data_IF_274495401692
#
_entry.id   IF_274495401692
#
_cell.length_a   1.000
_cell.length_b   1.000
_cell.length_c   1.000
_cell.angle_alpha   90.00
_cell.angle_beta   90.00
_cell.angle_gamma   90.00
#
_symmetry.space_group_name_H-M   'P 1'
#
loop_
_entity.id
_entity.type
_entity.pdbx_description
1 polymer ?
#
# COMPACT_ATOMS: atom_id res chain seq x y z
N UNK A 1 -2.20 -1.62 -30.21
CA UNK A 1 -2.79 -2.39 -29.57
C UNK A 1 -3.60 -0.98 -28.44
N UNK A 2 -4.86 -1.41 -27.70
CA UNK A 2 -6.05 -0.43 -27.30
C UNK A 2 -6.46 -0.96 -26.29
N UNK A 3 -6.07 -0.54 -24.93
CA UNK A 3 -6.49 -0.89 -23.84
C UNK A 3 -7.26 0.60 -23.04
N UNK A 4 -8.09 -0.22 -22.32
CA UNK A 4 -8.61 0.63 -21.61
C UNK A 4 -8.41 0.06 -19.70
N UNK A 5 -8.34 1.05 -19.10
CA UNK A 5 -8.04 0.73 -17.20
C UNK A 5 -9.39 1.60 -16.61
N UNK A 6 -10.29 0.76 -16.10
CA UNK A 6 -11.29 1.32 -15.47
C UNK A 6 -10.52 1.42 -13.98
N UNK A 7 -10.59 2.67 -13.01
CA UNK A 7 -10.52 3.35 -11.80
C UNK A 7 -9.21 4.00 -12.23
N UNK A 8 -8.80 5.42 -11.50
CA UNK A 8 -7.84 6.00 -11.49
C UNK A 8 -7.28 6.49 -10.70
N UNK A 9 -7.51 5.45 -9.56
CA UNK A 9 -6.62 4.87 -8.38
C UNK A 9 -5.48 4.95 -8.14
N UNK A 10 -4.55 4.34 -7.42
CA UNK A 10 -3.06 4.21 -7.39
C UNK A 10 -2.87 3.02 -8.56
N UNK A 11 -3.48 1.69 -8.57
CA UNK A 11 -2.96 1.03 -9.00
C UNK A 11 -3.51 1.25 -10.89
N UNK A 12 -4.71 1.36 -10.88
CA UNK A 12 -5.06 1.72 -12.60
C UNK A 12 -4.47 3.40 -12.82
N UNK A 13 -3.97 4.13 -12.23
CA UNK A 13 -3.27 5.13 -13.22
C UNK A 13 -1.98 4.94 -13.69
N UNK A 14 -1.29 4.51 -11.97
CA UNK A 14 0.24 3.68 -12.41
C UNK A 14 0.21 2.87 -14.05
N UNK A 15 -0.63 1.83 -13.49
CA UNK A 15 -0.52 0.86 -14.79
C UNK A 15 -0.97 1.74 -15.91
N UNK A 16 -2.40 2.87 -16.31
CA UNK A 16 -2.39 3.22 -17.68
C UNK A 16 -0.88 3.86 -17.89
N UNK A 17 -0.43 4.40 -17.23
CA UNK A 17 0.63 5.25 -17.65
C UNK A 17 1.93 4.61 -17.81
N UNK A 18 2.27 3.39 -17.08
CA UNK A 18 3.10 2.30 -17.69
C UNK A 18 2.88 1.70 -19.03
N UNK A 19 2.00 1.07 -19.32
CA UNK A 19 1.32 0.50 -20.34
C UNK A 19 1.95 1.65 -21.78
N UNK A 20 1.35 3.11 -21.71
CA UNK A 20 1.10 3.83 -22.27
C UNK A 20 2.66 4.19 -22.50
N UNK A 21 3.61 4.30 -21.83
CA UNK A 21 4.78 4.46 -21.80
C UNK A 21 5.62 3.33 -22.81
N UNK A 22 4.99 2.37 -22.67
CA UNK A 22 5.63 1.36 -23.51
C UNK A 22 4.83 1.37 -24.97
N UNK A 23 4.33 2.16 -25.25
CA UNK A 23 3.63 2.22 -26.78
C UNK A 23 2.15 1.92 -26.97
N UNK A 24 1.31 1.14 -25.94
CA UNK A 24 0.14 1.10 -25.77
C UNK A 24 -0.74 2.07 -25.87
N UNK A 25 -1.79 2.22 -26.86
CA UNK A 25 -2.57 3.35 -26.65
C UNK A 25 -3.68 2.62 -25.64
N UNK A 26 -3.92 3.82 -24.94
CA UNK A 26 -4.23 3.62 -23.10
C UNK A 26 -5.69 4.69 -22.67
N UNK A 27 -6.58 4.36 -22.63
CA UNK A 27 -7.69 5.09 -22.11
C UNK A 27 -8.14 4.83 -20.76
N UNK A 28 -7.62 5.29 -19.66
CA UNK A 28 -8.20 5.81 -18.35
C UNK A 28 -9.42 6.04 -17.88
N UNK A 29 -10.44 5.11 -17.63
CA UNK A 29 -11.53 5.71 -17.29
C UNK A 29 -11.84 5.68 -15.56
N UNK A 30 -12.41 6.44 -15.14
CA UNK A 30 -12.93 6.51 -13.87
C UNK A 30 -14.70 7.59 -13.75
N UNK A 31 -15.14 7.05 -13.02
CA UNK A 31 -16.74 7.79 -12.85
C UNK A 31 -16.53 9.37 -12.02
N UNK A 32 -15.49 9.51 -11.53
CA UNK A 32 -15.21 10.72 -10.64
C UNK A 32 -14.64 11.88 -11.60
N UNK A 33 -15.79 12.67 -12.52
CA UNK A 33 -14.96 13.65 -13.04
C UNK A 33 -14.47 14.43 -12.71
N UNK A 34 -14.45 14.79 -11.20
CA UNK A 34 -13.73 15.52 -10.86
C UNK A 34 -11.84 15.45 -11.35
N UNK A 35 -11.74 14.02 -10.75
CA UNK A 35 -10.60 13.53 -11.14
C UNK A 35 -10.04 13.56 -12.72
N UNK A 36 -11.33 13.09 -13.39
CA UNK A 36 -10.77 13.32 -14.90
C UNK A 36 -10.51 14.37 -15.56
N UNK A 37 -11.17 15.18 -14.98
CA UNK A 37 -10.66 16.77 -15.76
C UNK A 37 -9.67 16.99 -14.82
N UNK A 38 -9.24 16.88 -13.51
CA UNK A 38 -8.28 17.09 -12.98
C UNK A 38 -6.58 16.85 -13.61
N UNK A 39 -6.72 15.31 -14.06
CA UNK A 39 -5.94 14.48 -14.79
C UNK A 39 -6.22 15.02 -16.10
N UNK A 40 -6.89 15.61 -17.04
CA UNK A 40 -6.87 16.34 -18.49
C UNK A 40 -6.09 17.22 -18.20
N UNK A 41 -5.75 18.12 -17.24
CA UNK A 41 -5.40 19.82 -17.08
C UNK A 41 -4.30 19.25 -16.54
N UNK A 42 -3.27 17.97 -16.48
CA UNK A 42 -2.25 17.28 -16.00
C UNK A 42 -2.02 17.72 -14.91
N UNK A 43 -3.02 17.31 -13.55
CA UNK A 43 -3.14 17.37 -12.09
C UNK A 43 -3.01 16.06 -11.81
N UNK A 44 -2.33 15.26 -11.21
CA UNK A 44 -2.35 14.06 -10.61
C UNK A 44 -2.76 14.27 -9.44
N UNK A 45 -3.88 13.08 -8.90
CA UNK A 45 -4.51 13.16 -7.90
C UNK A 45 -3.77 12.35 -6.83
N UNK A 46 -2.42 11.88 -7.17
CA UNK A 46 -1.58 10.50 -5.75
C UNK A 46 -0.31 11.07 -6.12
N UNK A 47 0.40 10.82 -4.97
CA UNK A 47 1.66 11.06 -4.86
C UNK A 47 2.45 9.54 -5.12
N UNK A 48 3.34 9.91 -6.49
CA UNK A 48 3.94 8.50 -7.04
C UNK A 48 5.23 9.49 -7.80
N UNK A 49 6.39 9.25 -7.32
CA UNK A 49 7.58 9.53 -8.13
C UNK A 49 7.54 8.94 -9.64
N UNK A 50 7.63 10.40 -10.12
CA UNK A 50 7.83 9.84 -11.44
C UNK A 50 7.01 9.50 -12.42
N UNK A 51 5.81 9.72 -12.04
CA UNK A 51 4.70 9.00 -12.45
C UNK A 51 3.85 10.46 -13.27
N UNK A 52 4.09 11.56 -12.51
CA UNK A 52 3.72 12.97 -13.32
C UNK A 52 4.05 13.06 -14.33
N UNK A 53 5.17 13.39 -13.95
CA UNK A 53 6.45 13.48 -15.90
C UNK A 53 5.64 12.28 -16.42
N UNK A 54 5.41 10.92 -16.56
CA UNK A 54 4.95 9.86 -17.29
C UNK A 54 3.84 10.42 -17.69
N UNK A 55 2.76 10.09 -17.11
CA UNK A 55 1.51 10.97 -17.24
C UNK A 55 1.33 12.01 -18.46
N UNK A 56 1.71 13.20 -18.11
CA UNK A 56 1.90 14.41 -19.21
C UNK A 56 2.62 14.15 -20.35
N UNK A 57 3.49 12.88 -20.32
CA UNK A 57 4.47 12.94 -21.43
C UNK A 57 3.70 11.64 -22.59
N UNK A 58 2.52 11.58 -21.88
CA UNK A 58 2.27 10.37 -22.34
C UNK A 58 0.88 10.50 -23.15
N UNK A 59 0.10 11.43 -22.41
CA UNK A 59 -0.85 12.24 -22.55
C UNK A 59 -0.82 13.56 -23.63
N UNK A 60 0.44 13.81 -23.87
CA UNK A 60 0.47 15.04 -24.87
C UNK A 60 0.94 14.42 -25.89
N UNK A 61 1.47 12.89 -26.03
CA UNK A 61 1.79 12.02 -26.97
C UNK A 61 0.27 11.46 -27.90
N UNK A 62 -0.56 11.53 -27.32
CA UNK A 62 -1.54 11.09 -27.05
C UNK A 62 -1.98 9.64 -27.14
N UNK A 63 -1.07 8.88 -26.50
CA UNK A 63 -0.88 7.30 -26.11
C UNK A 63 -2.19 7.53 -24.47
N UNK A 64 -1.92 8.03 -24.00
CA UNK A 64 -3.17 7.65 -22.78
C UNK A 64 -3.95 9.39 -23.09
N UNK A 65 -5.43 9.00 -22.44
CA UNK A 65 -6.40 9.39 -22.70
C UNK A 65 -7.32 9.08 -21.31
N UNK A 66 -8.27 9.87 -21.28
CA UNK A 66 -8.69 10.16 -20.04
C UNK A 66 -10.66 10.34 -20.38
N UNK A 67 -11.36 9.50 -19.92
CA UNK A 67 -12.93 9.66 -19.35
C UNK A 67 -13.67 8.95 -18.75
N UNK A 68 -14.69 9.37 -18.87
CA UNK A 68 -15.89 9.04 -17.52
C UNK A 68 -16.92 8.38 -17.73
N UNK A 69 -16.60 7.22 -19.19
CA UNK A 69 -17.32 6.32 -19.42
C UNK A 69 -16.43 4.90 -20.06
N UNK A 70 -16.78 4.23 -19.68
CA UNK A 70 -16.00 2.42 -20.71
C UNK A 70 -16.76 2.34 -22.01
N UNK A 71 -17.95 3.25 -21.95
CA UNK A 71 -18.46 3.28 -23.25
C UNK A 71 -18.36 3.56 -24.12
N UNK A 72 -17.75 4.87 -24.10
CA UNK A 72 -17.03 5.54 -25.01
C UNK A 72 -15.59 5.09 -25.33
N UNK A 73 -15.02 3.79 -25.01
CA UNK A 73 -13.86 4.02 -24.99
C UNK A 73 -13.84 2.52 -25.58
N UNK A 74 -14.59 1.49 -25.24
CA UNK A 74 -14.71 0.22 -25.31
C UNK A 74 -14.55 -0.27 -27.09
N UNK A 75 -15.24 0.21 -27.48
CA UNK A 75 -15.18 -0.22 -29.10
C UNK A 75 -13.55 -0.49 -30.05
N UNK A 76 -12.86 0.46 -29.28
CA UNK A 76 -11.48 -0.07 -29.63
C UNK A 76 -10.82 -0.80 -29.35
N UNK A 77 -11.00 -1.05 -27.76
CA UNK A 77 -10.09 -1.94 -26.80
C UNK A 77 -10.00 -3.32 -27.40
N UNK A 78 -9.04 -4.03 -26.66
CA UNK A 78 -8.87 -5.64 -26.54
C UNK A 78 -8.95 -6.21 -25.64
N UNK A 79 -8.65 -5.07 -24.95
CA UNK A 79 -8.55 -5.59 -23.10
C UNK A 79 -8.94 -4.58 -22.23
N UNK A 80 -9.61 -4.59 -21.12
CA UNK A 80 -10.25 -3.99 -20.21
C UNK A 80 -9.64 -4.47 -19.09
N UNK A 81 -9.03 -3.74 -18.24
CA UNK A 81 -8.74 -3.85 -16.83
C UNK A 81 -9.49 -3.29 -15.93
N UNK A 82 -10.17 -3.76 -15.03
CA UNK A 82 -10.41 -3.61 -13.39
C UNK A 82 -9.90 -3.12 -12.42
N UNK A 83 -9.10 -1.82 -12.34
CA UNK A 83 -8.26 -1.47 -11.00
C UNK A 83 -8.83 -0.51 -10.48
N UNK A 84 -10.57 -0.83 -9.78
CA UNK A 84 -11.22 -0.09 -9.07
C UNK A 84 -10.82 -0.94 -7.67
N UNK A 85 -11.24 -0.08 -6.73
CA UNK A 85 -11.15 -0.22 -5.23
C UNK A 85 -11.86 -1.21 -4.88
N UNK A 86 -11.78 -2.17 -4.07
CA UNK A 86 -11.59 -3.39 -2.51
C UNK A 86 -11.67 -2.97 -1.82
N UNK A 87 -12.53 -1.85 -1.11
CA UNK A 87 -12.04 -1.74 -0.04
C UNK A 87 -13.00 -2.77 1.11
N UNK A 88 -12.65 -3.22 2.58
CA UNK A 88 -13.12 -3.69 3.40
C UNK A 88 -14.57 -3.51 3.50
N UNK A 89 -15.42 -4.74 3.50
CA UNK A 89 -16.75 -4.60 4.08
C UNK A 89 -16.70 -4.68 5.51
N UNK A 90 -17.91 -4.64 6.24
CA UNK A 90 -17.97 -4.74 7.54
C UNK A 90 -18.01 -5.44 8.44
N UNK A 91 -17.94 -6.97 7.58
CA UNK A 91 -17.20 -7.97 7.96
C UNK A 91 -16.04 -8.55 7.99
N UNK A 92 -15.18 -7.41 7.13
CA UNK A 92 -13.50 -7.37 7.12
C UNK A 92 -13.54 -8.15 5.84
N UNK A 93 -14.60 -8.71 4.85
CA UNK A 93 -14.50 -9.17 3.41
C UNK A 93 -14.10 -8.39 3.14
N UNK A 94 -13.77 -7.90 1.40
CA UNK A 94 -13.89 -7.58 0.20
C UNK A 94 -15.08 -7.06 -0.27
N UNK A 95 -15.23 -5.67 -0.35
CA UNK A 95 -16.60 -5.16 -1.05
C UNK A 95 -15.97 -5.11 -2.28
N UNK A 96 -16.73 -6.50 -3.09
CA UNK A 96 -16.57 -6.26 -5.02
C UNK A 96 -17.97 -5.51 -5.51
N UNK A 97 -18.23 -4.53 -4.79
CA UNK A 97 -19.19 -3.60 -5.86
C UNK A 97 -18.86 -2.90 -7.00
N UNK A 98 -17.67 -2.37 -6.81
CA UNK A 98 -16.75 -1.51 -8.04
C UNK A 98 -16.98 -2.64 -8.53
N UNK A 99 -16.33 -3.76 -8.54
CA UNK A 99 -15.48 -4.56 -9.59
C UNK A 99 -17.20 -5.40 -10.13
N UNK A 100 -17.69 -5.66 -9.86
CA UNK A 100 -19.11 -6.11 -10.18
C UNK A 100 -20.06 -5.10 -11.06
N UNK A 101 -20.08 -3.59 -10.77
CA UNK A 101 -20.09 -2.71 -11.70
C UNK A 101 -19.57 -2.25 -12.71
N UNK A 102 -18.06 -2.63 -13.02
CA UNK A 102 -17.29 -2.52 -13.86
C UNK A 102 -17.61 -4.04 -15.12
N UNK A 103 -18.18 -5.24 -14.80
CA UNK A 103 -18.40 -6.15 -15.22
C UNK A 103 -19.86 -6.16 -16.09
N UNK A 104 -20.70 -5.46 -15.20
CA UNK A 104 -22.24 -4.80 -15.78
C UNK A 104 -21.81 -4.24 -16.83
N UNK A 105 -21.53 -3.04 -16.40
CA UNK A 105 -20.69 -1.95 -17.90
C UNK A 105 -20.18 -2.72 -19.15
N UNK A 106 -19.20 -3.02 -18.69
CA UNK A 106 -18.37 -4.40 -19.65
C UNK A 106 -19.59 -4.92 -20.86
N UNK A 107 -20.27 -5.24 -19.83
CA UNK A 107 -21.31 -6.72 -20.31
C UNK A 107 -22.75 -5.89 -21.29
N UNK A 108 -22.62 -4.23 -21.31
CA UNK A 108 -23.52 -3.97 -21.80
C UNK A 108 -23.08 -3.12 -22.56
N UNK A 109 -22.12 -3.36 -22.82
CA UNK A 109 -21.00 -2.27 -23.80
C UNK A 109 -20.47 -2.85 -25.02
N UNK A 110 -19.87 -4.07 -24.91
CA UNK A 110 -18.61 -5.07 -25.71
C UNK A 110 -19.58 -5.51 -27.22
N UNK A 111 -19.16 -5.16 -28.23
CA UNK A 111 -19.34 -5.75 -29.52
C UNK A 111 -18.88 -6.50 -30.10
N UNK A 112 -17.51 -7.07 -29.80
CA UNK A 112 -16.31 -7.60 -30.28
C UNK A 112 -15.96 -8.45 -29.39
N UNK A 113 -15.03 -9.48 -29.70
CA UNK A 113 -14.11 -10.29 -28.49
C UNK A 113 -13.17 -9.04 -27.69
N UNK A 114 -13.32 -9.09 -26.57
CA UNK A 114 -12.90 -8.31 -25.52
C UNK A 114 -12.38 -9.33 -24.16
N UNK A 115 -11.48 -8.80 -23.62
CA UNK A 115 -10.68 -9.70 -22.38
C UNK A 115 -10.80 -8.76 -21.37
N UNK A 116 -11.74 -8.91 -20.37
CA UNK A 116 -11.85 -8.10 -18.85
C UNK A 116 -11.29 -8.74 -17.88
N UNK A 117 -9.89 -7.63 -17.56
CA UNK A 117 -8.93 -8.44 -16.83
C UNK A 117 -9.29 -7.71 -15.26
N UNK A 118 -8.89 -8.52 -14.36
CA UNK A 118 -9.31 -7.94 -12.72
C UNK A 118 -7.71 -7.72 -12.60
N UNK A 119 -7.34 -6.31 -12.29
CA UNK A 119 -6.15 -6.09 -11.87
C UNK A 119 -6.16 -5.35 -10.03
N UNK A 120 -7.19 -5.35 -9.88
CA UNK A 120 -7.82 -5.17 -8.57
C UNK A 120 -7.31 -6.94 -7.19
N UNK A 121 -6.55 -6.36 -5.87
CA UNK A 121 -6.84 -7.55 -5.30
C UNK A 121 -8.45 -8.13 -4.83
N UNK A 122 -8.70 -9.13 -5.53
CA UNK A 122 -10.15 -10.15 -5.03
C UNK A 122 -9.78 -11.25 -4.38
N UNK A 123 -11.25 -11.50 -3.94
CA UNK A 123 -11.39 -13.01 -3.05
C UNK A 123 -11.36 -14.00 -4.18
N UNK A 124 -10.51 -15.24 -4.10
CA UNK A 124 -10.61 -16.68 -4.93
C UNK A 124 -12.41 -16.61 -5.42
N UNK A 125 -12.55 -17.00 -6.67
CA UNK A 125 -13.48 -17.15 -6.77
C UNK A 125 -14.37 -15.89 -7.59
N UNK A 126 -13.59 -14.68 -7.48
CA UNK A 126 -14.37 -13.32 -7.82
C UNK A 126 -14.86 -13.36 -9.21
N UNK A 127 -13.52 -14.02 -10.30
CA UNK A 127 -13.58 -13.87 -11.94
C UNK A 127 -14.72 -14.58 -12.21
N UNK A 128 -15.25 -15.74 -11.63
CA UNK A 128 -16.70 -16.34 -12.18
C UNK A 128 -17.94 -15.78 -12.01
N UNK A 129 -17.86 -14.84 -10.66
CA UNK A 129 -19.00 -13.72 -10.47
C UNK A 129 -18.92 -12.85 -11.47
N UNK A 130 -17.89 -12.61 -12.11
CA UNK A 130 -17.54 -11.22 -13.02
C UNK A 130 -18.19 -11.88 -14.65
N UNK A 131 -17.88 -13.23 -14.46
CA UNK A 131 -18.03 -13.45 -15.81
C UNK A 131 -19.77 -13.73 -16.16
N UNK A 132 -20.43 -14.49 -14.63
CA UNK A 132 -21.82 -14.51 -14.81
C UNK A 132 -22.23 -13.08 -15.24
N UNK A 133 -21.76 -12.06 -13.90
CA UNK A 133 -22.80 -11.10 -14.59
C UNK A 133 -22.74 -10.11 -16.11
N UNK A 134 -21.33 -10.79 -16.55
CA UNK A 134 -21.22 -10.62 -18.13
C UNK A 134 -22.40 -11.10 -18.60
N UNK A 135 -22.74 -12.42 -18.63
CA UNK A 135 -22.92 -13.17 -19.24
C UNK A 135 -24.57 -12.84 -19.02
N UNK A 136 -24.72 -12.42 -17.81
CA UNK A 136 -26.73 -11.83 -17.84
C UNK A 136 -26.81 -10.68 -18.41
N UNK A 137 -25.66 -9.67 -18.62
CA UNK A 137 -26.07 -8.20 -19.47
C UNK A 137 -25.96 -8.66 -21.47
N UNK A 138 -25.13 -9.63 -21.17
CA UNK A 138 -25.31 -10.14 -23.39
C UNK A 138 -26.73 -10.45 -23.34
N UNK A 139 -26.92 -11.75 -22.26
CA UNK A 139 -28.22 -12.69 -22.35
C UNK A 139 -29.36 -11.32 -22.27
N UNK A 140 -29.57 -10.26 -21.57
CA UNK A 140 -30.48 -9.08 -21.55
C UNK A 140 -30.69 -8.38 -22.99
N UNK A 141 -29.51 -8.43 -23.42
CA UNK A 141 -29.20 -7.41 -24.78
C UNK A 141 -29.54 -8.68 -25.82
N UNK A 142 -29.88 -9.79 -25.95
CA UNK A 142 -30.11 -10.61 -26.79
C UNK A 142 -29.04 -10.95 -27.47
N UNK A 143 -27.57 -10.83 -27.41
CA UNK A 143 -26.59 -10.72 -27.63
C UNK A 143 -25.73 -12.04 -27.30
N UNK A 144 -24.79 -12.77 -28.05
CA UNK A 144 -24.14 -13.29 -28.28
C UNK A 144 -22.51 -13.33 -28.58
N UNK A 145 -21.80 -12.24 -27.75
CA UNK A 145 -20.50 -11.67 -27.88
C UNK A 145 -19.43 -12.45 -27.35
N UNK A 146 -18.48 -12.96 -27.85
CA UNK A 146 -17.80 -13.84 -27.18
C UNK A 146 -16.40 -12.88 -26.12
N UNK A 147 -16.25 -13.34 -24.74
CA UNK A 147 -15.26 -12.37 -24.46
C UNK A 147 -14.68 -13.47 -23.53
N UNK A 148 -13.19 -13.03 -22.77
CA UNK A 148 -12.91 -13.56 -21.58
C UNK A 148 -12.81 -13.07 -20.40
N UNK A 149 -12.61 -13.22 -19.31
CA UNK A 149 -12.45 -12.80 -17.86
C UNK A 149 -10.70 -13.87 -17.50
N UNK A 150 -9.93 -12.65 -17.17
CA UNK A 150 -8.68 -12.89 -16.55
C UNK A 150 -8.30 -12.25 -15.35
N UNK A 151 -7.24 -12.49 -14.99
CA UNK A 151 -7.02 -12.54 -13.40
C UNK A 151 -5.33 -12.08 -13.43
N UNK A 152 -4.51 -10.32 -13.34
CA UNK A 152 -3.95 -10.24 -13.52
C UNK A 152 -3.56 -8.98 -12.43
N UNK A 153 -3.01 -9.83 -11.10
CA UNK A 153 -3.00 -9.33 -9.56
C UNK A 153 -1.68 -8.35 -9.79
N UNK A 154 -1.84 -6.95 -8.86
CA UNK A 154 -0.58 -6.47 -9.29
C UNK A 154 0.29 -6.52 -7.72
N UNK A 155 1.61 -6.14 -7.52
CA UNK A 155 2.69 -6.53 -6.54
C UNK A 155 3.20 -4.83 -6.39
N UNK A 156 2.59 -3.75 -6.85
CA UNK A 156 3.43 -2.79 -7.21
C UNK A 156 3.75 -1.98 -5.87
N UNK A 157 4.51 -1.30 -5.16
CA UNK A 157 5.08 -0.98 -3.70
C UNK A 157 4.46 0.94 -3.95
N UNK A 158 3.74 1.85 -3.19
CA UNK A 158 3.40 2.46 -3.13
C UNK A 158 5.25 3.12 -2.99
N UNK A 159 5.08 4.63 -3.66
CA UNK A 159 6.23 5.10 -3.55
C UNK A 159 7.48 4.86 -5.00
N UNK A 160 7.22 3.64 -4.84
CA UNK A 160 8.24 3.06 -6.45
C UNK A 160 7.38 2.13 -7.15
N UNK A 161 5.84 2.60 -7.72
CA UNK A 161 5.24 1.45 -8.05
C UNK A 161 6.00 1.75 -9.69
N UNK A 162 5.85 2.88 -10.37
CA UNK A 162 6.61 2.88 -11.78
C UNK A 162 7.54 2.26 -11.43
N UNK A 163 8.75 2.46 -10.87
CA UNK A 163 9.54 1.44 -11.10
C UNK A 163 9.23 -0.16 -10.91
N UNK A 164 8.43 -0.59 -9.90
CA UNK A 164 8.54 -1.52 -10.11
C UNK A 164 7.39 -2.26 -11.41
N UNK A 165 6.73 -1.27 -11.50
CA UNK A 165 5.73 -1.76 -12.94
C UNK A 165 6.51 -2.06 -14.10
N UNK A 166 7.69 -0.90 -14.77
CA UNK A 166 8.58 -0.81 -15.51
C UNK A 166 9.76 -2.26 -15.71
N UNK A 167 10.22 -2.81 -14.04
CA UNK A 167 11.00 -3.34 -13.97
C UNK A 167 10.52 -4.32 -12.69
N UNK A 168 9.12 -5.41 -12.53
CA UNK A 168 8.92 -6.06 -12.07
C UNK A 168 9.36 -7.46 -11.68
N UNK A 169 9.60 -7.86 -10.77
CA UNK A 169 10.31 -9.22 -10.27
C UNK A 169 9.35 -10.16 -10.92
N UNK A 170 8.37 -10.52 -11.08
CA UNK A 170 7.73 -10.70 -12.44
C UNK A 170 5.78 -10.58 -12.18
N UNK A 171 5.43 -10.73 -13.24
CA UNK A 171 3.89 -10.90 -13.68
C UNK A 171 3.31 -11.90 -13.42
N UNK A 172 1.97 -11.99 -13.00
CA UNK A 172 1.42 -12.78 -12.55
C UNK A 172 0.22 -12.71 -13.94
N UNK A 173 -0.42 -13.80 -14.34
CA UNK A 173 -1.42 -13.43 -15.58
C UNK A 173 -2.65 -15.49 -15.43
N UNK A 174 -3.65 -15.12 -14.33
CA UNK A 174 -4.71 -15.98 -14.62
C UNK A 174 -5.54 -16.02 -15.82
N UNK A 175 -5.47 -17.03 -16.72
CA UNK A 175 -6.29 -17.26 -18.01
C UNK A 175 -6.95 -18.86 -18.15
N UNK A 176 -8.35 -18.80 -18.53
CA UNK A 176 -8.87 -19.99 -19.27
C UNK A 176 -8.89 -20.02 -20.48
N UNK A 177 -8.56 -19.02 -21.46
CA UNK A 177 -7.77 -19.63 -22.95
C UNK A 177 -6.79 -19.08 -23.67
N UNK A 178 -6.33 -19.99 -24.60
CA UNK A 178 -5.11 -19.26 -25.06
C UNK A 178 -5.41 -18.41 -25.93
N UNK A 179 -6.63 -17.54 -26.17
CA UNK A 179 -6.70 -16.59 -27.08
C UNK A 179 -6.76 -15.49 -25.95
N UNK A 180 -7.40 -15.41 -24.79
CA UNK A 180 -6.71 -14.60 -23.66
C UNK A 180 -5.33 -14.51 -23.15
N UNK A 181 -4.67 -15.91 -23.18
CA UNK A 181 -2.96 -15.78 -22.95
C UNK A 181 -2.34 -15.04 -24.16
N UNK A 182 -2.82 -14.91 -25.12
CA UNK A 182 -2.11 -14.25 -26.25
C UNK A 182 -2.01 -12.86 -26.45
N UNK A 183 -3.13 -12.56 -26.26
CA UNK A 183 -3.55 -11.09 -26.02
C UNK A 183 -2.70 -10.65 -24.35
N UNK A 184 -2.87 -11.21 -23.69
CA UNK A 184 -1.90 -10.34 -21.86
C UNK A 184 -0.29 -10.75 -22.37
N UNK A 185 0.06 -12.06 -23.37
CA UNK A 185 1.63 -11.92 -23.47
C UNK A 185 2.03 -11.17 -24.65
N UNK A 186 0.94 -10.44 -25.71
CA UNK A 186 1.62 -9.19 -26.62
C UNK A 186 1.47 -7.99 -25.69
N UNK A 187 0.38 -7.57 -24.99
CA UNK A 187 0.33 -6.71 -24.25
C UNK A 187 2.00 -6.52 -22.80
N UNK A 188 2.32 -7.95 -22.51
CA UNK A 188 3.40 -7.65 -21.65
C UNK A 188 4.91 -8.04 -22.02
N UNK A 189 4.77 -8.30 -23.68
CA UNK A 189 5.98 -8.53 -24.21
C UNK A 189 6.68 -7.36 -23.98
N UNK A 190 6.47 -6.30 -24.24
CA UNK A 190 7.99 -5.10 -24.42
C UNK A 190 8.32 -5.07 -23.20
N UNK A 191 7.65 -5.96 -21.55
CA UNK A 191 8.85 -5.49 -20.94
C UNK A 191 9.56 -6.77 -20.39
N UNK A 192 9.21 -7.75 -21.34
CA UNK A 192 10.01 -8.98 -21.12
C UNK A 192 11.63 -8.79 -21.94
N UNK A 193 11.89 -7.75 -22.29
CA UNK A 193 13.07 -7.65 -22.75
C UNK A 193 14.29 -7.71 -21.47
N UNK A 194 13.93 -7.64 -20.34
CA UNK A 194 15.01 -7.62 -19.33
C UNK A 194 15.21 -9.01 -18.33
N UNK A 195 14.69 -10.01 -19.23
CA UNK A 195 14.37 -11.56 -18.35
C UNK A 195 12.97 -11.37 -17.13
N UNK A 196 12.18 -10.73 -17.29
CA UNK A 196 11.05 -11.16 -16.74
C UNK A 196 10.14 -11.95 -16.98
N UNK A 197 10.00 -12.45 -16.01
CA UNK A 197 8.91 -13.49 -16.36
C UNK A 197 7.61 -13.69 -16.19
N UNK A 198 6.87 -13.82 -16.75
CA UNK A 198 5.29 -13.73 -17.26
C UNK A 198 4.56 -15.01 -16.85
N UNK A 199 4.32 -15.28 -15.66
CA UNK A 199 3.78 -16.44 -14.64
C UNK A 199 2.40 -16.80 -15.20
N UNK A 200 2.20 -17.59 -16.11
CA UNK A 200 0.57 -17.86 -16.74
C UNK A 200 0.14 -19.14 -15.62
N UNK A 201 -0.83 -19.05 -15.44
CA UNK A 201 -1.44 -19.84 -14.34
C UNK A 201 -3.24 -19.95 -14.46
N UNK A 202 -3.81 -20.73 -13.90
CA UNK A 202 -5.10 -20.70 -13.91
C UNK A 202 -5.49 -19.44 -12.75
N UNK A 203 -7.20 -19.03 -12.90
CA UNK A 203 -7.85 -18.07 -12.60
C UNK A 203 -7.29 -17.54 -10.97
N UNK A 204 -8.05 -19.19 -10.72
CA UNK A 204 -7.79 -18.84 -8.88
C UNK A 204 -6.57 -18.64 -8.09
N UNK A 205 -5.33 -19.42 -9.33
CA UNK A 205 -4.34 -19.46 -8.57
C UNK A 205 -3.54 -18.22 -8.58
N UNK A 206 -4.30 -17.54 -9.82
CA UNK A 206 -3.91 -15.98 -9.94
C UNK A 206 -3.91 -15.47 -8.63
N UNK A 207 -5.48 -15.11 -8.31
CA UNK A 207 -6.01 -14.51 -7.44
C UNK A 207 -5.64 -14.80 -5.98
N UNK A 208 -5.42 -16.05 -5.81
CA UNK A 208 -4.47 -16.65 -4.26
C UNK A 208 -3.31 -16.23 -4.70
N UNK A 209 -2.62 -16.03 -5.46
CA UNK A 209 -0.69 -15.70 -5.36
C UNK A 209 -0.60 -13.98 -4.84
N UNK A 210 -1.68 -13.70 -5.04
CA UNK A 210 -1.42 -11.87 -4.39
C UNK A 210 -1.69 -12.01 -2.98
N UNK A 211 -2.88 -12.51 -2.98
CA UNK A 211 -2.90 -12.80 -1.15
C UNK A 211 -2.04 -13.62 -0.31
N UNK A 212 -1.56 -14.45 -0.75
CA UNK A 212 -1.07 -15.56 -0.22
C UNK A 212 0.71 -14.59 0.06
N UNK A 213 1.37 -13.91 -1.60
CA UNK A 213 2.30 -12.81 -1.10
C UNK A 213 2.28 -12.19 -0.10
N UNK A 214 1.10 -10.98 0.09
CA UNK A 214 1.10 -9.90 0.74
C UNK A 214 1.22 -10.91 2.49
N UNK A 215 0.48 -11.97 2.76
CA UNK A 215 0.06 -12.64 3.94
C UNK A 215 1.43 -12.89 4.45
N UNK A 216 2.06 -13.43 3.54
CA UNK A 216 3.63 -13.72 3.81
C UNK A 216 4.92 -12.45 4.04
N UNK A 217 4.51 -11.71 3.39
CA UNK A 217 5.23 -10.41 3.64
C UNK A 217 5.00 -9.74 5.37
N UNK A 218 3.16 -9.52 5.42
CA UNK A 218 2.73 -9.48 7.03
C UNK A 218 3.55 -10.42 7.57
N UNK A 219 3.22 -11.53 7.51
CA UNK A 219 4.42 -13.21 8.83
C UNK A 219 5.05 -12.37 8.98
N UNK A 220 6.20 -12.46 8.17
CA UNK A 220 7.87 -12.20 8.06
C UNK A 220 7.76 -10.89 8.84
N UNK A 221 7.14 -9.88 8.93
CA UNK A 221 7.61 -8.39 10.09
C UNK A 221 6.69 -8.61 11.34
N UNK A 222 5.87 -9.45 11.44
CA UNK A 222 4.69 -9.85 12.48
C UNK A 222 6.43 -10.60 13.40
N UNK A 223 6.58 -11.82 12.77
CA UNK A 223 7.45 -12.84 13.58
C UNK A 223 8.57 -12.29 14.22
N UNK A 224 8.99 -10.82 13.02
CA UNK A 224 10.04 -10.35 13.39
C UNK A 224 10.02 -9.16 14.60
N UNK A 225 8.53 -8.80 14.13
CA UNK A 225 8.49 -7.94 16.01
C UNK A 225 8.28 -8.73 17.21
N UNK A 226 7.55 -9.67 17.14
CA UNK A 226 7.33 -10.60 18.02
C UNK A 226 8.88 -11.19 18.80
N UNK A 227 9.46 -11.48 17.94
CA UNK A 227 11.14 -11.94 18.14
C UNK A 227 11.74 -10.85 18.94
N UNK A 228 11.24 -9.21 18.64
CA UNK A 228 11.92 -8.21 19.15
C UNK A 228 11.62 -7.95 20.32
N UNK A 229 10.24 -8.09 20.53
CA UNK A 229 9.56 -8.06 22.04
C UNK A 229 10.57 -9.07 22.97
N UNK A 230 10.30 -10.59 22.19
CA UNK A 230 11.15 -11.33 23.20
C UNK A 230 12.53 -10.82 23.46
N UNK A 231 13.15 -10.22 22.86
CA UNK A 231 14.40 -10.29 22.43
C UNK A 231 14.77 -9.00 23.96
N UNK A 232 13.61 -7.63 24.14
CA UNK A 232 13.54 -6.85 25.06
C UNK A 232 13.84 -7.62 26.54
N UNK A 233 12.94 -8.76 26.39
CA UNK A 233 12.41 -9.81 27.69
C UNK A 233 14.14 -10.67 28.21
N UNK A 234 14.92 -11.00 26.99
CA UNK A 234 15.73 -12.12 27.54
C UNK A 234 17.10 -11.07 27.54
N UNK A 235 17.20 -10.19 27.25
CA UNK A 235 18.52 -8.95 26.95
C UNK A 235 19.29 -9.74 25.61
N UNK A 236 18.28 -9.52 24.75
CA UNK A 236 19.26 -10.19 23.21
C UNK A 236 18.87 -8.92 22.99
N UNK A 237 19.69 -8.80 20.88
CA UNK A 237 19.87 -7.80 20.20
C UNK A 237 19.02 -8.54 19.17
N UNK A 238 17.82 -7.44 18.58
CA UNK A 238 16.89 -7.82 17.84
C UNK A 238 17.95 -7.73 15.86
N UNK A 239 19.11 -6.82 16.21
CA UNK A 239 19.36 -6.58 15.18
C UNK A 239 20.65 -7.20 14.86
N UNK A 240 21.25 -8.02 15.68
CA UNK A 240 21.92 -9.40 15.62
C UNK A 240 21.35 -10.62 15.04
N UNK A 241 19.89 -10.96 15.85
CA UNK A 241 19.41 -12.09 15.21
C UNK A 241 18.89 -12.04 14.23
N UNK A 242 18.20 -10.56 13.51
CA UNK A 242 18.14 -10.19 12.50
C UNK A 242 19.08 -10.79 11.30
N UNK A 243 20.27 -10.07 11.17
CA UNK A 243 21.66 -10.61 10.73
C UNK A 243 21.55 -11.86 10.20
N UNK A 244 21.71 -12.77 12.04
CA UNK A 244 22.00 -13.67 11.97
C UNK A 244 20.89 -14.82 10.72
N UNK A 245 20.06 -14.70 11.23
CA UNK A 245 18.92 -15.59 10.40
C UNK A 245 18.97 -15.42 8.98
N UNK A 246 19.09 -13.55 8.49
CA UNK A 246 18.98 -13.54 7.35
C UNK A 246 20.32 -13.65 6.17
N UNK A 247 21.13 -14.24 7.01
CA UNK A 247 22.20 -15.08 6.69
C UNK A 247 22.21 -15.97 5.94
N UNK A 248 21.21 -16.99 6.13
CA UNK A 248 20.91 -18.04 5.73
C UNK A 248 19.96 -17.56 4.71
N UNK A 249 20.21 -18.44 3.13
CA UNK A 249 19.86 -18.02 1.88
C UNK A 249 18.22 -18.75 2.08
N UNK A 250 18.11 -19.79 2.82
CA UNK A 250 16.51 -20.23 2.92
C UNK A 250 16.06 -18.89 3.12
N UNK A 251 15.79 -18.58 3.92
CA UNK A 251 15.41 -17.18 4.88
C UNK A 251 15.07 -15.88 3.88
N UNK A 252 16.76 -15.46 3.48
CA UNK A 252 17.08 -14.22 3.38
C UNK A 252 16.93 -12.71 3.91
N UNK A 253 17.41 -11.79 3.67
CA UNK A 253 17.72 -10.11 4.41
C UNK A 253 16.27 -9.41 4.43
N UNK A 254 15.33 -9.76 3.23
CA UNK A 254 14.45 -8.89 3.26
C UNK A 254 12.95 -9.16 3.79
N UNK A 255 12.11 -8.05 4.51
CA UNK A 255 10.92 -8.08 5.01
C UNK A 255 11.64 -8.57 6.91
N UNK A 256 12.87 -8.25 6.56
CA UNK A 256 12.88 -9.11 8.45
C UNK A 256 13.41 -7.87 9.38
N UNK A 257 12.96 -6.49 9.04
CA UNK A 257 13.09 -5.20 10.30
C UNK A 257 12.48 -4.79 10.77
N UNK A 258 11.88 -5.30 12.37
CA UNK A 258 11.23 -5.15 13.40
C UNK A 258 10.74 -3.05 13.53
N UNK A 259 10.14 -3.07 13.62
CA UNK A 259 9.27 -1.86 14.13
C UNK A 259 7.80 -1.63 14.62
N UNK A 260 7.22 -0.52 14.50
CA UNK A 260 6.12 -0.05 15.35
C UNK A 260 4.39 -1.07 14.31
N UNK A 261 4.93 -1.88 13.75
CA UNK A 261 4.04 -2.52 13.32
C UNK A 261 3.57 -2.27 12.18
N UNK A 262 2.84 -3.08 10.86
CA UNK A 262 2.77 -2.20 9.09
C UNK A 262 1.26 -1.96 9.71
N UNK A 263 1.07 -1.11 8.44
CA UNK A 263 -0.14 0.02 7.97
C UNK A 263 -0.14 -0.70 6.07
N UNK A 264 -0.65 0.67 6.20
CA UNK A 264 -1.38 0.83 4.31
C UNK A 264 -2.19 -0.06 3.95
N UNK A 265 -2.54 0.37 2.65
CA UNK A 265 -4.47 0.16 2.42
C UNK A 265 -4.16 -1.12 1.87
N UNK A 266 -2.84 -2.33 1.84
CA UNK A 266 -2.44 -3.44 1.40
C UNK A 266 -2.48 -4.56 2.31
N UNK A 267 -1.61 -4.56 3.13
CA UNK A 267 -1.27 -5.57 4.33
C UNK A 267 -2.45 -6.22 5.54
N UNK A 268 -2.79 -5.15 5.88
CA UNK A 268 -3.73 -5.02 6.83
C UNK A 268 -5.29 -5.93 6.52
N UNK A 269 -5.72 -5.09 5.07
CA UNK A 269 -7.00 -4.99 4.08
C UNK A 269 -6.48 -6.81 4.12
N UNK A 270 -5.92 -7.01 2.94
CA UNK A 270 -5.42 -8.74 2.42
C UNK A 270 -5.69 -9.61 3.35
N UNK A 271 -5.10 -9.17 4.48
CA UNK A 271 -5.28 -10.24 5.91
C UNK A 271 -6.02 -10.73 6.02
N UNK A 272 -6.91 -9.93 6.85
CA UNK A 272 -8.12 -9.75 7.35
C UNK A 272 -8.99 -10.45 6.21
N UNK A 273 -9.03 -9.57 4.63
CA UNK A 273 -9.51 -10.39 3.57
C UNK A 273 -9.57 -11.95 3.66
N UNK A 274 -8.43 -12.81 3.46
CA UNK A 274 -7.86 -14.14 3.31
C UNK A 274 -8.37 -14.60 4.14
N UNK A 275 -8.14 -14.45 5.69
CA UNK A 275 -8.66 -14.82 7.10
C UNK A 275 -10.38 -15.34 6.77
N UNK A 276 -10.97 -14.18 6.35
CA UNK A 276 -12.40 -13.68 6.45
C UNK A 276 -12.84 -15.27 5.07
N UNK A 277 -11.94 -14.94 4.03
CA UNK A 277 -12.34 -16.14 2.83
C UNK A 277 -12.08 -17.35 3.31
N UNK A 278 -11.46 -18.04 4.42
CA UNK A 278 -10.96 -19.16 4.95
C UNK A 278 -11.90 -20.00 5.61
N UNK A 279 -12.64 -18.59 6.55
CA UNK A 279 -14.05 -18.61 7.39
C UNK A 279 -14.88 -19.07 6.92
N UNK A 280 -15.63 -18.10 5.54
CA UNK A 280 -16.57 -18.68 4.82
C UNK A 280 -16.96 -19.75 4.49
N UNK A 281 -15.25 -20.91 4.04
CA UNK A 281 -14.91 -21.67 3.42
C UNK A 281 -14.59 -23.31 4.93
N UNK A 282 -15.13 -22.93 5.87
CA UNK A 282 -15.00 -23.78 7.06
C UNK A 282 -13.67 -23.93 7.75
N UNK A 283 -12.42 -23.09 7.50
CA UNK A 283 -11.12 -23.23 7.06
C UNK A 283 -10.49 -21.87 8.28
N UNK A 284 -10.04 -22.44 9.43
CA UNK A 284 -9.14 -21.38 10.12
C UNK A 284 -7.77 -21.44 9.52
N UNK A 285 -7.59 -20.22 9.74
CA UNK A 285 -6.29 -19.24 9.31
C UNK A 285 -5.42 -19.14 10.27
N UNK A 286 -4.95 -19.98 10.88
CA UNK A 286 -4.32 -19.92 12.30
C UNK A 286 -2.80 -19.11 12.57
N UNK A 287 -2.03 -19.39 11.54
CA UNK A 287 -1.10 -18.31 11.21
C UNK A 287 -1.55 -16.85 10.90
N UNK A 288 -2.46 -16.65 10.59
CA UNK A 288 -2.36 -15.61 9.68
C UNK A 288 -3.36 -14.42 10.92
N UNK A 289 -3.66 -15.24 11.85
CA UNK A 289 -4.81 -14.73 13.12
C UNK A 289 -3.49 -14.49 14.20
N UNK A 290 -2.57 -14.89 14.29
CA UNK A 290 -1.75 -15.07 15.55
C UNK A 290 -0.52 -13.41 14.48
N UNK A 291 -0.75 -13.25 13.43
CA UNK A 291 -0.06 -12.19 12.71
C UNK A 291 -0.82 -11.12 12.65
N UNK A 292 -2.07 -10.98 12.64
CA UNK A 292 -3.07 -9.61 13.20
C UNK A 292 -2.87 -9.47 14.24
N UNK A 293 -3.34 -10.08 15.16
CA UNK A 293 -2.64 -9.93 16.73
C UNK A 293 -1.50 -9.49 17.19
N UNK A 294 -0.07 -9.52 16.68
CA UNK A 294 1.25 -9.47 16.85
C UNK A 294 0.79 -7.73 16.67
N UNK A 295 0.61 -7.84 14.99
CA UNK A 295 0.32 -6.40 14.52
C UNK A 295 -0.16 -5.27 15.13
N UNK A 296 -1.32 -5.75 15.76
CA UNK A 296 -2.62 -4.74 16.87
C UNK A 296 -1.54 -4.26 18.02
N UNK A 297 -1.18 -5.51 18.25
CA UNK A 297 0.07 -5.00 20.06
C UNK A 297 0.69 -4.36 19.29
N UNK A 298 1.77 -5.07 18.60
CA UNK A 298 3.09 -3.88 18.11
C UNK A 298 2.84 -2.12 17.54
N UNK A 299 1.15 -2.06 17.33
CA UNK A 299 1.10 -0.63 17.02
C UNK A 299 1.14 0.20 17.73
N UNK A 300 0.98 -0.48 18.96
CA UNK A 300 0.63 0.11 20.42
C UNK A 300 2.64 0.29 21.18
N UNK A 301 3.44 0.24 20.64
CA UNK A 301 4.52 -0.56 21.35
C UNK A 301 5.57 0.95 21.34
N UNK A 302 5.40 1.76 21.10
CA UNK A 302 6.19 3.41 20.63
C UNK A 302 5.23 3.64 21.97
N UNK A 303 3.75 3.83 21.94
CA UNK A 303 3.44 4.45 23.04
C UNK A 303 3.93 3.92 24.28
N UNK A 304 3.75 2.86 24.32
CA UNK A 304 4.22 2.27 25.68
C UNK A 304 5.48 2.35 26.27
N UNK A 305 6.25 2.15 25.28
CA UNK A 305 7.94 2.93 25.86
C UNK A 305 7.72 4.32 26.08
N UNK A 306 7.12 4.98 25.37
CA UNK A 306 7.06 6.46 25.95
C UNK A 306 6.51 6.68 27.84
N UNK A 307 5.52 5.96 27.55
CA UNK A 307 4.90 5.85 29.01
C UNK A 307 5.87 5.18 30.32
N UNK A 308 6.76 4.06 30.06
CA UNK A 308 7.89 3.47 30.75
C UNK A 308 8.35 4.62 31.09
N UNK A 309 9.08 5.25 29.85
CA UNK A 309 10.33 6.18 29.96
C UNK A 309 10.21 7.67 30.46
N UNK A 310 9.13 8.04 29.73
CA UNK A 310 8.77 9.91 29.87
C UNK A 310 8.63 9.81 31.81
N UNK A 311 9.77 10.16 32.43
CA UNK A 311 8.98 11.01 34.02
C UNK A 311 7.71 11.80 34.08
N UNK A 312 7.39 11.85 35.17
CA UNK A 312 6.05 12.55 35.48
C UNK A 312 5.01 12.36 35.15
N UNK A 313 4.88 11.61 34.46
CA UNK A 313 3.19 11.39 33.38
C UNK A 313 3.15 11.83 32.24
N UNK A 314 2.10 11.61 31.41
CA UNK A 314 1.90 12.09 30.30
C UNK A 314 1.02 13.32 30.20
N UNK A 315 0.14 13.90 31.22
CA UNK A 315 -0.58 14.57 31.06
C UNK A 315 -0.16 15.81 30.94
N UNK A 316 -0.57 17.07 29.74
CA UNK A 316 -0.02 18.42 29.41
C UNK A 316 1.40 18.14 29.14
N UNK A 317 1.63 16.94 28.69
CA UNK A 317 3.47 16.97 28.21
C UNK A 317 3.13 17.14 26.89
N UNK A 318 4.23 18.05 25.31
CA UNK A 318 4.17 18.20 24.48
C UNK A 318 5.30 16.83 23.59
N UNK A 319 4.36 16.10 22.55
CA UNK A 319 5.38 15.11 21.95
C UNK A 319 5.00 15.39 20.74
N UNK A 320 6.63 15.01 20.10
CA UNK A 320 6.76 15.66 18.87
C UNK A 320 7.08 14.18 18.47
N UNK A 321 6.04 13.76 16.79
CA UNK A 321 5.96 12.85 16.42
C UNK A 321 6.34 12.70 14.82
N UNK A 322 7.78 12.51 14.31
CA UNK A 322 8.17 12.58 13.02
C UNK A 322 7.65 11.46 11.92
N UNK A 323 6.72 11.64 11.34
CA UNK A 323 6.24 10.56 10.34
C UNK A 323 5.08 10.04 10.77
N UNK A 324 3.89 10.19 9.42
CA UNK A 324 2.36 9.84 9.68
C UNK A 324 2.18 9.21 8.66
N UNK A 325 2.34 9.15 7.53
CA UNK A 325 2.67 8.38 6.39
C UNK A 325 2.70 6.45 7.00
N UNK A 326 2.16 5.57 6.74
CA UNK A 326 3.04 4.01 7.11
C UNK A 326 4.46 3.96 6.72
N UNK A 327 4.65 4.18 5.46
CA UNK A 327 5.84 4.35 5.46
C UNK A 327 6.47 5.75 4.36
N UNK A 328 7.70 5.77 3.95
CA UNK A 328 8.06 6.82 3.28
C UNK A 328 8.07 6.62 1.78
N UNK A 329 7.81 7.57 1.24
CA UNK A 329 7.66 8.10 -0.26
C UNK A 329 6.25 7.93 -0.86
N UNK A 330 5.37 7.95 0.65
CA UNK A 330 3.77 8.16 0.04
C UNK A 330 3.40 8.99 1.35
N UNK A 331 2.25 9.94 0.90
CA UNK A 331 1.05 10.17 1.97
C UNK A 331 0.22 9.38 2.30
N UNK A 332 0.04 8.04 2.01
CA UNK A 332 -0.70 6.91 2.79
C UNK A 332 -0.66 6.86 3.96
N UNK A 333 -1.84 7.29 4.97
CA UNK A 333 -1.85 7.13 6.37
C UNK A 333 -2.93 6.09 7.01
N UNK A 334 -3.80 5.23 6.09
CA UNK A 334 -4.50 3.99 6.27
C UNK A 334 -3.68 3.28 6.65
N UNK A 335 -4.66 2.87 8.04
CA UNK A 335 -4.22 2.03 9.33
C UNK A 335 -2.51 1.97 9.49
N UNK A 336 -1.81 3.07 9.51
CA UNK A 336 -0.73 3.73 9.73
C UNK A 336 -0.39 3.90 11.84
N UNK A 337 0.29 3.58 11.94
CA UNK A 337 0.70 3.70 13.67
C UNK A 337 0.84 4.54 13.57
N UNK A 338 1.10 6.09 13.32
CA UNK A 338 0.62 7.12 13.88
C UNK A 338 -0.40 7.54 14.28
N UNK A 339 -1.55 7.17 13.48
CA UNK A 339 -2.64 7.38 13.97
C UNK A 339 -3.64 7.22 14.96
N UNK A 340 -2.98 5.42 15.94
CA UNK A 340 -2.83 4.90 16.94
C UNK A 340 -2.34 5.63 17.87
N UNK A 341 -0.59 6.30 17.68
CA UNK A 341 0.23 6.39 18.50
C UNK A 341 -0.75 7.95 19.02
N UNK A 342 -1.37 8.83 17.73
CA UNK A 342 -1.58 9.97 18.24
C UNK A 342 -3.13 9.76 19.24
N UNK A 343 -3.60 8.73 18.83
CA UNK A 343 -4.99 8.76 19.68
C UNK A 343 -4.84 8.73 20.82
N UNK A 344 -3.92 7.59 21.38
CA UNK A 344 -3.15 7.15 22.90
C UNK A 344 -2.93 8.67 23.41
N UNK A 345 -1.90 9.36 22.75
CA UNK A 345 -1.41 10.57 23.16
C UNK A 345 -2.39 11.17 23.46
N UNK A 346 -3.62 11.77 22.67
CA UNK A 346 -4.29 12.68 22.57
C UNK A 346 -5.38 11.84 24.10
N UNK A 347 -5.58 11.23 24.04
CA UNK A 347 -5.93 10.20 25.61
C UNK A 347 -5.38 10.11 26.45
N UNK A 348 -4.11 10.73 26.62
CA UNK A 348 -3.45 10.31 27.78
C UNK A 348 -3.33 12.27 28.46
N UNK A 349 -3.83 12.91 27.57
CA UNK A 349 -3.96 14.28 28.23
C UNK A 349 -2.41 15.06 27.31
N UNK A 350 -1.66 14.70 26.06
CA UNK A 350 -0.04 14.72 25.80
C UNK A 350 -1.27 15.95 24.71
N UNK A 351 0.00 17.21 24.09
CA UNK A 351 0.18 18.33 23.26
C UNK A 351 0.47 17.20 22.22
N UNK A 352 -0.08 17.15 21.18
CA UNK A 352 0.96 16.52 20.33
C UNK A 352 1.48 17.16 18.89
N UNK A 353 2.41 17.69 18.48
CA UNK A 353 2.90 18.05 17.60
C UNK A 353 3.61 17.00 16.44
N UNK A 354 2.87 17.50 14.97
CA UNK A 354 3.09 16.55 14.40
C UNK A 354 3.96 17.06 12.78
N UNK A 355 4.74 16.16 12.24
CA UNK A 355 5.49 16.37 11.21
C UNK A 355 5.90 15.02 10.46
N UNK A 356 5.84 15.50 8.85
CA UNK A 356 5.59 14.37 8.04
C UNK A 356 6.25 15.51 6.52
N UNK A 357 7.02 14.71 5.32
CA UNK A 357 7.70 15.43 4.65
C UNK A 357 6.34 15.43 3.24
N UNK A 358 5.73 14.39 3.35
CA UNK A 358 4.67 14.61 2.29
C UNK A 358 3.04 14.36 2.92
N UNK A 359 2.68 13.71 4.18
CA UNK A 359 1.29 13.25 4.47
C UNK A 359 0.82 14.43 5.60
N UNK A 360 0.98 15.71 5.38
CA UNK A 360 0.66 16.54 6.27
C UNK A 360 -0.59 17.37 6.30
N UNK A 361 -1.19 16.93 4.96
CA UNK A 361 -2.15 17.73 4.12
C UNK A 361 -3.36 15.97 4.38
N UNK A 362 -3.08 15.12 3.84
CA UNK A 362 -4.09 14.15 4.84
C UNK A 362 -3.89 13.54 6.13
N UNK A 363 -3.33 14.42 7.35
CA UNK A 363 -3.40 13.89 8.47
C UNK A 363 -4.08 15.75 8.98
N UNK A 364 -3.97 16.34 8.36
CA UNK A 364 -4.74 17.35 8.43
C UNK A 364 -6.49 17.22 7.88
N UNK A 365 -6.89 16.74 7.01
CA UNK A 365 -8.22 16.19 6.52
C UNK A 365 -8.63 14.96 7.54
N UNK A 366 -7.66 14.16 7.96
CA UNK A 366 -8.01 13.51 9.31
C UNK A 366 -8.23 13.47 10.63
N UNK A 367 -7.74 14.44 10.88
CA UNK A 367 -7.43 14.48 12.19
C UNK A 367 -7.89 16.50 12.21
N UNK A 368 -7.81 16.95 11.60
CA UNK A 368 -8.70 18.78 11.91
C UNK A 368 -7.78 19.06 12.77
N UNK A 369 -7.96 19.89 13.53
CA UNK A 369 -7.04 20.80 14.58
C UNK A 369 -6.93 19.96 15.81
N UNK A 370 -7.19 18.37 16.08
CA UNK A 370 -6.70 17.66 17.16
C UNK A 370 -5.54 17.37 17.45
N UNK A 371 -3.85 18.23 16.65
CA UNK A 371 -2.60 18.26 16.48
C UNK A 371 -2.31 19.48 16.21
N UNK A 372 -0.91 19.99 16.83
CA UNK A 372 0.06 20.96 15.85
C UNK A 372 0.62 20.54 14.90
N UNK A 373 0.42 21.29 13.67
CA UNK A 373 1.37 20.93 12.29
C UNK A 373 2.56 22.08 12.74
N UNK A 374 3.23 21.17 12.78
CA UNK A 374 4.81 21.88 12.41
C UNK A 374 5.29 22.03 11.29
N UNK A 375 6.26 23.19 10.82
CA UNK A 375 6.83 23.56 9.72
C UNK A 375 7.56 22.72 8.96
N UNK A 376 8.57 22.36 10.08
CA UNK A 376 9.33 21.44 9.71
C UNK A 376 9.90 20.43 11.06
N UNK A 377 10.44 19.74 10.68
CA UNK A 377 11.31 18.49 12.26
C UNK A 377 11.62 19.32 12.98
N UNK A 378 12.52 20.29 13.29
CA UNK A 378 12.92 21.14 14.13
C UNK A 378 12.07 21.48 15.07
N UNK A 379 10.58 22.15 14.15
CA UNK A 379 9.85 23.09 14.68
C UNK A 379 8.97 21.78 15.40
N UNK A 380 8.50 21.02 15.19
CA UNK A 380 8.27 20.01 15.70
C UNK A 380 8.82 19.55 16.85
N UNK A 381 9.41 19.28 17.20
CA UNK A 381 10.71 19.34 18.50
C UNK A 381 10.81 20.43 19.39
N UNK A 382 10.57 21.57 19.26
CA UNK A 382 10.29 22.90 20.08
C UNK A 382 9.66 22.80 21.23
N UNK A 383 10.88 23.01 22.22
CA UNK A 383 9.38 22.70 23.62
C UNK A 383 9.40 21.42 23.74
N UNK A 384 9.60 20.37 23.40
CA UNK A 384 9.13 18.62 23.13
C UNK A 384 9.20 18.00 23.98
N UNK A 385 8.70 17.18 25.18
CA UNK A 385 9.05 16.38 26.30
C UNK A 385 10.03 15.27 25.85
N UNK A 386 9.26 14.90 24.48
CA UNK A 386 9.96 13.72 23.97
C UNK A 386 9.34 13.65 22.48
N UNK A 387 10.79 12.83 21.55
CA UNK A 387 10.59 13.01 20.53
C UNK A 387 9.81 11.45 20.01
N UNK A 388 9.10 11.40 19.00
CA UNK A 388 8.69 9.58 18.28
C UNK A 388 8.79 9.83 17.21
N UNK A 389 9.86 8.58 16.62
CA UNK A 389 9.56 8.34 15.47
C UNK A 389 8.84 7.31 14.73
N UNK A 390 8.15 6.76 13.92
CA UNK A 390 6.80 6.48 13.63
C UNK A 390 7.43 5.97 11.93
N UNK A 391 7.95 6.73 11.30
CA UNK A 391 8.10 6.35 9.58
C UNK A 391 10.02 6.80 9.47
N UNK A 392 10.02 6.03 8.75
CA UNK A 392 11.66 6.23 8.13
C UNK A 392 12.36 7.41 7.05
N UNK A 393 11.41 8.24 7.29
CA UNK A 393 12.27 9.45 5.86
C UNK A 393 13.43 9.32 5.91
N UNK A 394 14.18 9.72 4.37
CA UNK A 394 15.19 9.94 4.36
C UNK A 394 15.97 10.96 5.56
N UNK A 395 15.49 12.10 5.02
CA UNK A 395 15.84 13.29 6.07
C UNK A 395 15.63 13.79 7.42
N UNK A 396 15.02 12.42 7.98
CA UNK A 396 15.35 11.58 9.58
C UNK A 396 16.60 11.53 10.32
N UNK A 397 17.12 10.56 9.03
CA UNK A 397 18.44 9.86 9.81
C UNK A 397 19.62 10.43 10.02
N UNK A 398 19.45 12.01 9.72
CA UNK A 398 20.67 12.64 10.21
C UNK A 398 20.52 13.82 10.67
N UNK A 399 19.95 13.66 11.51
CA UNK A 399 19.32 14.75 12.42
C UNK A 399 20.23 15.39 13.16
N UNK A 400 20.18 17.38 12.75
CA UNK A 400 20.95 17.55 14.07
C UNK A 400 20.96 17.81 15.09
N UNK A 401 21.49 16.51 16.26
CA UNK A 401 20.68 16.66 17.62
C UNK A 401 21.35 17.20 18.60
N UNK A 402 22.52 18.43 18.45
CA UNK A 402 22.88 19.21 19.04
C UNK A 402 21.80 20.47 18.81
N UNK A 403 21.19 20.49 17.59
CA UNK A 403 19.77 21.25 17.60
C UNK A 403 18.85 21.23 18.36
N UNK A 404 18.39 19.68 18.42
CA UNK A 404 17.27 19.22 19.10
C UNK A 404 17.88 18.95 20.34
N UNK A 405 18.75 18.87 21.19
CA UNK A 405 19.06 18.87 22.29
C UNK A 405 19.29 20.26 23.43
N UNK A 406 19.82 21.26 22.52
CA UNK A 406 19.10 22.88 22.97
C UNK A 406 17.66 23.33 22.99
N UNK A 407 16.69 22.66 22.12
CA UNK A 407 15.74 22.90 21.47
C UNK A 407 14.24 22.36 22.46
N UNK A 408 14.68 20.99 22.41
CA UNK A 408 13.73 19.93 23.18
C UNK A 408 13.55 20.24 24.78
N UNK A 409 12.46 20.25 25.48
CA UNK A 409 12.53 20.02 27.00
C UNK A 409 13.44 18.95 27.91
N UNK A 410 13.26 18.31 27.22
CA UNK A 410 13.64 17.07 27.60
C UNK A 410 13.99 16.02 26.12
N UNK A 411 15.42 15.21 26.39
CA UNK A 411 16.22 14.96 25.26
C UNK A 411 15.73 13.33 25.84
N UNK A 412 14.76 12.81 25.12
CA UNK A 412 14.02 11.48 25.08
C UNK A 412 13.55 11.36 23.85
N UNK A 413 14.07 9.94 23.11
CA UNK A 413 13.85 9.61 21.69
C UNK A 413 13.35 8.22 21.84
N UNK A 414 12.17 8.05 21.23
CA UNK A 414 11.50 6.62 20.98
C UNK A 414 11.79 6.22 19.75
N UNK A 415 12.28 5.49 19.27
CA UNK A 415 12.53 4.98 17.63
C UNK A 415 11.72 4.16 17.28
N UNK A 416 10.92 4.24 16.94
CA UNK A 416 9.61 2.67 16.25
C UNK A 416 10.61 2.26 14.90
N UNK A 417 11.60 2.44 14.32
CA UNK A 417 11.86 2.37 12.96
C UNK A 417 13.68 1.95 12.99
N UNK A 418 14.14 1.66 14.25
CA UNK A 418 15.48 1.40 14.80
C UNK A 418 16.84 1.95 13.37
N UNK A 419 16.45 3.56 13.64
CA UNK A 419 17.15 4.32 12.46
C UNK A 419 18.45 5.13 12.86
N UNK A 420 18.60 5.29 14.07
CA UNK A 420 19.54 5.62 14.68
C UNK A 420 20.60 4.87 15.72
N UNK A 421 21.77 5.49 15.83
CA UNK A 421 22.74 4.75 16.70
C UNK A 421 22.51 5.46 18.25
N UNK A 422 22.67 4.37 18.95
CA UNK A 422 22.52 4.22 20.23
C UNK A 422 23.99 5.26 20.94
N UNK A 423 25.27 4.96 20.30
CA UNK A 423 26.43 5.67 20.45
C UNK A 423 26.32 7.14 20.45
N UNK A 424 26.02 7.69 19.19
CA UNK A 424 25.66 8.79 18.80
C UNK A 424 24.77 9.33 19.29
N UNK A 425 23.70 8.96 19.89
CA UNK A 425 22.73 9.65 20.48
C UNK A 425 22.92 9.70 22.65
N UNK A 426 23.84 8.93 23.01
CA UNK A 426 24.55 9.33 24.14
C UNK A 426 25.86 9.70 24.08
N UNK A 427 26.25 10.09 23.08
CA UNK A 427 27.31 11.47 23.23
C UNK A 427 26.73 12.94 23.21
N UNK A 428 25.47 12.93 22.73
CA UNK A 428 24.85 14.31 22.64
C UNK A 428 23.86 14.38 24.36
N UNK A 429 23.53 13.41 24.65
CA UNK A 429 22.83 12.93 26.07
C UNK A 429 21.52 13.16 25.85
N UNK A 430 21.15 12.51 24.77
CA UNK A 430 20.08 11.79 24.39
C UNK A 430 19.13 10.19 25.31
N UNK A 431 18.52 10.23 26.06
CA UNK A 431 17.90 8.82 26.59
C UNK A 431 17.12 8.32 25.42
N UNK A 432 17.24 7.41 24.96
CA UNK A 432 17.08 6.88 23.39
C UNK A 432 16.95 5.26 23.70
N UNK A 433 15.59 4.82 23.08
CA UNK A 433 14.98 3.68 23.21
C UNK A 433 14.25 3.05 21.81
N UNK A 434 14.39 1.96 21.59
CA UNK A 434 14.62 1.58 20.09
C UNK A 434 13.58 0.11 20.05
N UNK A 435 13.12 -0.57 19.50
CA UNK A 435 12.00 -1.78 19.44
C UNK A 435 13.51 -2.84 19.09
N UNK A 436 13.02 -3.54 20.60
CA UNK A 436 14.01 -5.14 20.19
C UNK A 436 15.14 -5.03 21.16
N UNK A 437 15.66 -3.80 21.63
CA UNK A 437 16.64 -4.11 22.98
C UNK A 437 16.20 -3.23 24.42
#
# INVERSE_FOLDING_TARGET
MNVAVVGTGYVGLVSGACFAEMGVHVACVDIDEKKIDALKNGKIPIYEPGLDEMVRRNANAGRLTFSTSLKDVIDDVSLVFSAVGTPPDEDGSADLTYVLNVAREFGQNIKRYTVLVTKSTVPVGTAAKVKKVIEEQLEKRGEKVPFDVASNPEFLKEGAAVKDFMSPDRVVVGVASDRAKALMMRLYRPFMLNNFRVIFTDIPSAEMIKYAANSMLATRISFMNDIANLCEIVGADVEMVRQGIGADTRIGRKFLYPGCGYGGSCFPKDVKALIKTAEKKGYTMRVLRAVEEVNENQKQVVFKKLQKHLKGGLEGKTIALWGLAFKPETDDMREATSLVTIDLLLKAGCIVRVFDPVAMDECRRRLGDTVIYAKDMYDAVLDADAMLLLTEWKQFRLPSWGVMKKTMRNALVIDGRNIYDAEELAEYGFEYHWIGK
#
